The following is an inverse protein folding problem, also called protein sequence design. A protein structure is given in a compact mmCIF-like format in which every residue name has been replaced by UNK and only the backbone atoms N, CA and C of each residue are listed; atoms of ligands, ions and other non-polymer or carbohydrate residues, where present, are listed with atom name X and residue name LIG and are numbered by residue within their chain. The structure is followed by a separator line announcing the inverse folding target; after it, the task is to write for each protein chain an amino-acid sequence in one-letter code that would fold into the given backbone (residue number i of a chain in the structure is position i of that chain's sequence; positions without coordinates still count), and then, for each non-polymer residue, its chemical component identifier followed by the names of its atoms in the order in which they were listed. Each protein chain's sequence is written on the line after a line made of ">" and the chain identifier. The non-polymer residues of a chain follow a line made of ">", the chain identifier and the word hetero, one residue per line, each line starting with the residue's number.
data_IF_797101079981
#
_entry.id   IF_797101079981
#
_cell.length_a   1.000
_cell.length_b   1.000
_cell.length_c   1.000
_cell.angle_alpha   90.00
_cell.angle_beta   90.00
_cell.angle_gamma   90.00
#
_symmetry.space_group_name_H-M   'P 1'
#
loop_
_entity.id
_entity.type
_entity.pdbx_description
1 polymer ?
#
# COMPACT_ATOMS: atom_id res chain seq x y z
N UNK A 1 22.96 -27.43 -24.87
CA UNK A 1 22.99 -26.11 -24.68
C UNK A 1 21.90 -25.61 -24.30
N UNK A 2 20.81 -25.36 -25.28
CA UNK A 2 19.91 -24.23 -25.35
C UNK A 2 18.59 -24.60 -24.18
N UNK A 3 18.45 -25.77 -23.96
CA UNK A 3 18.06 -25.92 -22.31
C UNK A 3 17.90 -25.06 -21.42
N UNK A 4 19.76 -25.04 -20.96
CA UNK A 4 20.22 -24.39 -19.84
C UNK A 4 20.13 -22.58 -20.32
N UNK A 5 19.91 -22.54 -21.13
CA UNK A 5 19.97 -20.85 -21.68
C UNK A 5 18.70 -20.27 -21.03
N UNK A 6 17.72 -21.32 -21.57
CA UNK A 6 16.28 -21.22 -21.48
C UNK A 6 15.73 -21.33 -19.90
N UNK A 7 16.49 -22.05 -19.16
CA UNK A 7 16.23 -22.22 -17.82
C UNK A 7 16.82 -21.14 -17.52
N UNK A 8 17.97 -20.59 -17.74
CA UNK A 8 18.95 -19.47 -17.19
C UNK A 8 17.64 -18.43 -17.20
N UNK A 9 17.13 -18.15 -18.20
CA UNK A 9 16.17 -16.97 -19.06
C UNK A 9 15.23 -17.05 -17.82
N UNK A 10 14.57 -17.81 -17.96
CA UNK A 10 13.46 -18.48 -17.01
C UNK A 10 13.66 -17.84 -15.57
N UNK A 11 14.71 -18.26 -14.62
CA UNK A 11 15.13 -18.31 -13.63
C UNK A 11 14.95 -16.43 -13.09
N UNK A 12 16.00 -15.80 -14.32
CA UNK A 12 16.61 -14.42 -14.47
C UNK A 12 14.99 -13.55 -14.15
N UNK A 13 13.85 -13.70 -15.03
CA UNK A 13 12.30 -13.58 -15.07
C UNK A 13 11.58 -13.78 -13.73
N UNK A 14 11.62 -14.46 -13.26
CA UNK A 14 10.79 -15.21 -12.27
C UNK A 14 11.98 -13.98 -10.84
N UNK A 15 13.07 -14.42 -10.91
CA UNK A 15 13.43 -13.34 -9.94
C UNK A 15 13.17 -12.05 -9.77
N UNK A 16 13.04 -11.20 -11.32
CA UNK A 16 12.82 -9.66 -11.31
C UNK A 16 11.48 -9.94 -10.81
N UNK A 17 10.34 -10.73 -11.14
CA UNK A 17 9.04 -11.05 -10.74
C UNK A 17 8.67 -10.94 -8.89
N UNK A 18 9.62 -11.52 -8.87
CA UNK A 18 9.68 -11.85 -7.25
C UNK A 18 10.00 -10.69 -6.39
N UNK A 19 10.98 -10.23 -6.94
CA UNK A 19 11.60 -8.58 -6.49
C UNK A 19 10.67 -7.95 -6.59
N UNK A 20 9.69 -7.67 -7.93
CA UNK A 20 8.71 -6.47 -8.00
C UNK A 20 7.56 -6.80 -7.48
N UNK A 21 7.46 -7.79 -7.12
CA UNK A 21 5.90 -8.02 -6.97
C UNK A 21 6.11 -7.74 -5.26
N UNK A 22 6.79 -8.02 -4.46
CA UNK A 22 7.29 -8.06 -3.10
C UNK A 22 7.60 -6.30 -3.11
N UNK A 23 8.69 -5.67 -3.37
CA UNK A 23 8.78 -4.37 -3.49
C UNK A 23 7.10 -3.59 -3.85
N UNK A 24 6.76 -3.56 -4.89
CA UNK A 24 5.16 -2.93 -5.48
C UNK A 24 4.07 -3.21 -4.48
N UNK A 25 4.14 -4.20 -3.65
CA UNK A 25 2.81 -4.86 -2.73
C UNK A 25 3.42 -4.07 -1.24
N UNK A 26 4.99 -3.64 -0.78
CA UNK A 26 5.33 -2.84 0.16
C UNK A 26 4.77 -1.42 -0.02
N UNK A 27 5.38 -1.14 -1.23
CA UNK A 27 5.05 0.10 -1.35
C UNK A 27 3.37 0.41 -1.77
N UNK A 28 2.56 -0.21 -2.03
CA UNK A 28 1.46 -0.45 -2.02
C UNK A 28 0.53 -0.56 -0.74
N UNK A 29 1.02 -1.21 0.11
CA UNK A 29 0.58 -0.85 1.72
C UNK A 29 1.17 0.16 2.24
N UNK A 30 1.95 0.72 2.26
CA UNK A 30 2.40 1.83 2.86
C UNK A 30 1.42 3.07 2.44
N UNK A 31 1.02 3.05 1.08
CA UNK A 31 0.46 3.55 0.15
C UNK A 31 -0.91 3.57 0.82
N UNK A 32 -1.31 2.58 1.16
CA UNK A 32 -3.37 2.19 1.69
C UNK A 32 -2.77 2.87 3.35
N UNK A 33 -1.67 2.61 4.05
CA UNK A 33 -1.36 3.40 5.25
C UNK A 33 -1.37 4.35 5.68
N UNK A 34 -1.21 5.19 4.36
CA UNK A 34 -0.63 6.85 4.56
C UNK A 34 -2.47 7.16 4.40
N UNK A 35 -2.74 6.63 3.42
CA UNK A 35 -4.54 7.30 2.48
C UNK A 35 -5.45 7.16 4.37
N UNK A 36 -4.90 6.07 4.79
CA UNK A 36 -5.90 5.43 6.14
C UNK A 36 -5.39 6.48 7.27
N UNK A 37 -4.38 7.22 8.00
CA UNK A 37 -3.23 7.97 8.54
C UNK A 37 -3.86 9.17 7.96
N UNK A 38 -4.69 9.71 7.13
CA UNK A 38 -4.91 10.86 6.38
C UNK A 38 -5.95 11.65 7.00
N UNK A 39 -5.69 11.79 8.18
CA UNK A 39 -6.71 12.27 9.56
C UNK A 39 -6.95 13.31 9.11
N UNK A 40 -6.23 14.59 8.72
CA UNK A 40 -6.77 15.99 8.18
C UNK A 40 -7.10 16.47 7.15
N UNK A 41 -7.24 14.98 5.80
CA UNK A 41 -7.95 14.95 4.71
C UNK A 41 -6.82 16.48 3.75
N UNK A 42 -6.10 16.41 4.23
CA UNK A 42 -5.11 17.53 3.44
C UNK A 42 -4.81 17.23 2.00
N UNK A 43 -4.68 16.05 1.52
CA UNK A 43 -3.96 15.00 0.24
C UNK A 43 -5.42 14.67 -0.26
N UNK A 44 -5.71 14.58 -1.24
CA UNK A 44 -6.61 13.54 -2.27
C UNK A 44 -5.61 12.24 -2.45
N UNK A 45 -6.36 11.14 -2.25
CA UNK A 45 -6.58 9.78 -2.83
C UNK A 45 -5.05 9.88 -4.21
N UNK A 46 -5.29 10.57 -5.45
CA UNK A 46 -4.28 10.86 -6.48
C UNK A 46 -3.32 11.54 -6.02
N UNK A 47 -3.02 12.18 -4.94
CA UNK A 47 -1.70 12.50 -4.44
C UNK A 47 -0.73 11.47 -4.09
N UNK A 48 -1.78 10.73 -3.34
CA UNK A 48 -1.13 9.23 -3.04
C UNK A 48 -0.48 8.50 -3.96
N UNK A 49 -1.48 8.15 -4.49
CA UNK A 49 -1.23 7.10 -6.01
C UNK A 49 -0.18 8.03 -6.69
N UNK A 50 0.10 9.15 -7.25
CA UNK A 50 1.11 9.60 -7.76
C UNK A 50 2.55 9.41 -6.61
N UNK A 51 2.17 9.35 -5.42
CA UNK A 51 3.06 9.49 -4.47
C UNK A 51 3.78 8.01 -4.86
N UNK A 52 3.11 7.28 -4.31
CA UNK A 52 3.36 5.36 -5.00
C UNK A 52 3.75 5.32 -5.85
N UNK A 53 3.13 5.83 -6.94
CA UNK A 53 3.87 5.55 -8.37
C UNK A 53 5.42 5.88 -8.41
N UNK A 54 5.80 6.81 -8.11
CA UNK A 54 7.08 7.73 -8.04
C UNK A 54 7.64 6.95 -6.63
N UNK A 55 7.27 6.31 -5.60
CA UNK A 55 7.97 5.21 -5.18
C UNK A 55 8.02 3.83 -5.84
N UNK A 56 7.85 3.78 -6.80
CA UNK A 56 8.36 2.07 -7.43
C UNK A 56 9.26 2.81 -8.68
N UNK A 57 8.83 3.90 -9.10
CA UNK A 57 9.29 4.31 -10.49
C UNK A 57 10.78 4.38 -10.03
N UNK A 58 12.17 4.28 -10.70
CA UNK A 58 12.56 3.54 -10.88
C UNK A 58 13.19 2.10 -10.77
N UNK A 59 12.20 1.94 -9.49
CA UNK A 59 12.70 0.80 -8.58
C UNK A 59 12.79 -0.16 -9.19
N UNK A 60 11.30 -0.46 -9.95
CA UNK A 60 10.85 -1.64 -10.12
C UNK A 60 11.43 -1.52 -11.65
N UNK A 61 11.52 -2.84 -12.04
CA UNK A 61 12.38 -3.44 -13.55
C UNK A 61 11.51 -3.82 -14.62
N UNK A 62 10.31 -4.49 -14.57
CA UNK A 62 9.75 -5.15 -15.52
C UNK A 62 8.14 -4.09 -15.92
N UNK A 63 8.43 -3.28 -15.36
CA UNK A 63 7.60 -1.79 -16.40
C UNK A 63 7.63 -0.68 -15.58
N UNK A 64 6.55 0.48 -16.29
CA UNK A 64 6.20 1.15 -15.35
C UNK A 64 5.68 0.61 -14.13
N UNK A 65 5.67 1.11 -13.10
CA UNK A 65 4.88 0.84 -12.05
C UNK A 65 3.88 1.64 -11.67
N UNK A 66 2.30 1.27 -11.87
CA UNK A 66 1.15 1.89 -11.27
C UNK A 66 0.56 1.82 -10.08
N UNK A 67 0.39 2.68 -9.15
CA UNK A 67 -1.21 2.46 -8.04
C UNK A 67 -2.39 3.07 -8.51
N UNK A 68 -3.26 2.35 -8.15
CA UNK A 68 -4.97 3.00 -8.48
C UNK A 68 -5.73 2.36 -6.93
N UNK A 69 -6.23 3.60 -6.06
CA UNK A 69 -6.99 3.25 -4.89
C UNK A 69 -8.20 3.55 -5.03
N UNK A 70 -9.03 3.04 -4.36
CA UNK A 70 -10.62 3.05 -4.22
C UNK A 70 -10.97 2.70 -2.78
N UNK A 71 -11.36 4.30 -2.48
CA UNK A 71 -12.01 4.36 -0.93
C UNK A 71 -13.25 4.05 -1.00
N UNK A 72 -13.91 3.18 -0.47
CA UNK A 72 -15.15 2.72 -0.30
C UNK A 72 -15.69 3.24 1.15
N UNK A 73 -17.20 2.65 1.40
CA UNK A 73 -17.62 2.84 2.80
C UNK A 73 -17.25 2.31 3.89
N UNK A 74 -16.42 1.09 3.37
CA UNK A 74 -16.35 -0.12 4.69
C UNK A 74 -14.25 -0.03 4.98
N UNK A 75 -13.52 0.17 3.74
CA UNK A 75 -12.51 0.27 3.67
C UNK A 75 -11.48 0.86 2.59
N UNK A 76 -10.47 0.58 2.51
CA UNK A 76 -9.37 1.06 1.30
C UNK A 76 -9.36 -0.02 0.68
N UNK A 77 -9.49 -0.41 -0.98
CA UNK A 77 -8.67 -0.79 -2.05
C UNK A 77 -7.88 -0.63 -2.47
N UNK A 78 -6.61 -1.02 -2.64
CA UNK A 78 -5.46 -0.71 -3.46
C UNK A 78 -5.23 -1.82 -4.41
N UNK A 79 -4.94 -1.43 -5.46
CA UNK A 79 -4.49 -2.04 -6.71
C UNK A 79 -3.13 -1.79 -7.47
N UNK A 80 -2.20 -2.47 -7.67
CA UNK A 80 -0.56 -2.29 -8.12
C UNK A 80 -0.24 -3.36 -9.37
N UNK A 81 0.31 -2.56 -9.84
CA UNK A 81 0.46 -3.43 -11.41
C UNK A 81 1.98 -2.90 -11.98
N UNK A 82 3.05 -3.74 -12.23
CA UNK A 82 3.75 -3.60 -13.21
C UNK A 82 4.29 -4.55 -14.42
N UNK A 83 4.27 -4.26 -15.46
CA UNK A 83 4.75 -5.33 -16.63
C UNK A 83 3.58 -6.23 -16.70
N UNK A 84 4.05 -7.42 -16.65
CA UNK A 84 3.14 -9.01 -16.59
C UNK A 84 2.29 -9.34 -14.75
N UNK A 85 2.59 -8.61 -14.02
CA UNK A 85 2.22 -8.80 -12.35
C UNK A 85 1.17 -7.99 -12.15
N UNK A 86 0.13 -8.04 -11.27
CA UNK A 86 -0.84 -7.42 -10.89
C UNK A 86 -1.36 -8.03 -9.58
N UNK A 87 -1.26 -6.99 -8.20
CA UNK A 87 -1.45 -7.19 -6.79
C UNK A 87 -3.10 -6.68 -6.28
N UNK A 88 -3.85 -6.79 -5.71
CA UNK A 88 -5.15 -6.33 -5.59
C UNK A 88 -4.81 -6.61 -3.53
N UNK A 89 -5.30 -5.24 -2.98
CA UNK A 89 -5.10 -5.38 -1.50
C UNK A 89 -6.58 -4.62 -1.42
N UNK A 90 -6.87 -5.72 0.04
CA UNK A 90 -8.04 -4.53 0.40
C UNK A 90 -7.62 -4.52 1.89
N UNK A 91 -7.89 -3.35 2.46
CA UNK A 91 -7.79 -2.74 4.15
C UNK A 91 -9.08 -2.24 4.38
N UNK A 92 -9.83 -2.70 5.53
CA UNK A 92 -10.78 -2.46 6.08
C UNK A 92 -10.94 -1.27 6.74
N UNK A 93 -11.64 -0.51 7.09
CA UNK A 93 -11.24 0.90 7.80
C UNK A 93 -11.40 0.68 9.42
N UNK A 94 -11.04 -0.52 10.18
CA UNK A 94 -11.34 -0.46 11.39
C UNK A 94 -9.79 0.09 12.34
N UNK A 95 -9.92 1.05 12.83
CA UNK A 95 -8.60 1.66 13.58
C UNK A 95 -9.01 1.81 15.07
N UNK A 96 -8.22 0.49 15.57
CA UNK A 96 -8.39 0.06 16.88
C UNK A 96 -7.58 1.04 17.57
N UNK A 97 -6.52 1.79 16.98
CA UNK A 97 -5.63 2.87 18.06
C UNK A 97 -6.41 4.21 18.04
N UNK A 98 -7.16 4.43 16.88
CA UNK A 98 -7.93 5.60 16.90
C UNK A 98 -9.22 5.59 17.91
N UNK A 99 -9.52 4.49 18.12
CA UNK A 99 -10.93 4.28 19.04
C UNK A 99 -9.84 4.35 20.17
N UNK A 100 -9.06 3.51 20.96
CA UNK A 100 -8.23 3.62 21.99
C UNK A 100 -7.63 4.84 22.35
N UNK A 101 -7.42 5.98 21.53
CA UNK A 101 -7.27 7.18 22.06
C UNK A 101 -8.51 7.88 21.91
N UNK A 102 -9.61 7.47 21.38
CA UNK A 102 -11.09 8.25 21.80
C UNK A 102 -11.23 7.51 23.33
N UNK A 103 -10.97 6.34 23.48
CA UNK A 103 -11.68 6.11 24.98
C UNK A 103 -10.19 6.76 26.26
N UNK A 104 -8.90 6.68 25.99
CA UNK A 104 -8.25 7.29 26.85
C UNK A 104 -8.67 8.69 27.16
N UNK A 105 -8.77 9.91 26.51
CA UNK A 105 -9.28 11.05 25.98
C UNK A 105 -10.52 11.23 27.01
N UNK A 106 -11.95 10.52 26.06
CA UNK A 106 -13.07 10.71 26.70
C UNK A 106 -12.88 9.96 28.96
N UNK A 107 -11.75 8.75 29.03
CA UNK A 107 -11.97 8.49 30.78
C UNK A 107 -11.35 9.83 31.00
N UNK A 108 -9.92 10.78 30.79
CA UNK A 108 -9.42 11.55 31.17
C UNK A 108 -10.51 13.11 31.38
N UNK A 109 -11.40 13.19 30.34
CA UNK A 109 -12.44 14.54 30.32
C UNK A 109 -13.12 13.64 31.98
N UNK A 110 -13.78 12.52 31.98
CA UNK A 110 -14.05 12.05 33.25
C UNK A 110 -13.50 12.36 34.30
N UNK A 111 -12.65 12.10 34.35
CA UNK A 111 -11.76 11.97 35.51
C UNK A 111 -12.11 13.15 36.08
N UNK A 112 -11.49 14.32 35.30
CA UNK A 112 -11.53 15.66 35.61
C UNK A 112 -13.01 16.53 35.77
N UNK A 113 -14.00 15.87 36.12
CA UNK A 113 -15.36 16.39 36.03
C UNK A 113 -15.75 15.68 37.64
N UNK A 114 -15.23 14.69 38.05
CA UNK A 114 -15.31 14.18 39.64
C UNK A 114 -14.42 14.48 40.38
N UNK A 115 -13.20 15.38 40.00
CA UNK A 115 -12.64 16.24 40.60
C UNK A 115 -13.22 17.37 40.98
#
# INVERSE_FOLDING_TARGET
>A
MSVVILSLASLIRYAYTVHDTVTGGMILEETIERVRNNVDKKKTPDMFEAEGTRMGNPRLFLGEYTIGLKTGITGITGDASAGDWHLSMERTDFQPATFLRKQDAAKKIMDRLED
#
